data_IF_470318983045
#
_entry.id   IF_470318983045
#
_cell.length_a   1.000
_cell.length_b   1.000
_cell.length_c   1.000
_cell.angle_alpha   90.00
_cell.angle_beta   90.00
_cell.angle_gamma   90.00
#
_symmetry.space_group_name_H-M   'P 1'
#
loop_
_entity.id
_entity.type
_entity.pdbx_description
1 polymer ?
#
# COMPACT_ATOMS: atom_id res chain seq x y z
N UNK A 1 -20.55 -5.88 7.61
CA UNK A 1 -19.05 -7.16 8.27
C UNK A 1 -18.16 -8.49 7.18
N UNK A 2 -16.95 -8.37 7.79
CA UNK A 2 -16.68 -9.30 6.13
C UNK A 2 -17.46 -10.78 6.49
N UNK A 3 -17.64 -11.42 5.42
CA UNK A 3 -17.19 -13.13 5.24
C UNK A 3 -16.33 -13.66 5.21
N UNK A 4 -15.83 -14.23 5.78
CA UNK A 4 -14.24 -14.90 6.21
C UNK A 4 -14.18 -16.64 5.85
N UNK A 5 -13.74 -16.94 5.16
CA UNK A 5 -12.90 -18.24 4.51
C UNK A 5 -11.37 -18.32 4.97
N UNK A 6 -11.21 -19.83 5.39
CA UNK A 6 -9.60 -20.21 6.05
C UNK A 6 -9.61 -21.29 5.19
N UNK A 7 -8.47 -21.30 4.39
CA UNK A 7 -7.77 -22.34 4.10
C UNK A 7 -6.22 -22.43 4.71
N UNK A 8 -4.91 -23.68 4.08
CA UNK A 8 -3.85 -23.84 5.12
C UNK A 8 -3.19 -22.22 4.70
N UNK A 9 -2.88 -22.21 3.53
CA UNK A 9 -2.34 -21.26 2.90
C UNK A 9 -2.67 -19.59 2.50
N UNK A 10 -4.01 -19.67 2.77
CA UNK A 10 -5.14 -19.05 2.03
C UNK A 10 -6.42 -18.29 2.95
N UNK A 11 -6.35 -16.99 3.07
CA UNK A 11 -7.86 -16.42 3.68
C UNK A 11 -8.64 -15.70 2.51
N UNK A 12 -10.07 -15.71 2.10
CA UNK A 12 -10.97 -15.27 1.08
C UNK A 12 -11.70 -14.44 2.11
N UNK A 13 -12.17 -13.24 2.08
CA UNK A 13 -13.08 -12.53 2.56
C UNK A 13 -13.66 -11.43 1.69
N UNK A 14 -15.18 -11.65 1.97
CA UNK A 14 -15.76 -11.20 1.22
C UNK A 14 -17.08 -9.78 1.85
N UNK A 15 -17.49 -8.81 1.41
CA UNK A 15 -18.52 -8.58 1.80
C UNK A 15 -19.19 -7.27 0.86
N UNK A 16 -20.29 -7.04 0.95
CA UNK A 16 -21.19 -5.52 0.47
C UNK A 16 -21.48 -4.42 0.98
N UNK A 17 -21.66 -3.75 0.54
CA UNK A 17 -21.27 -2.04 1.05
C UNK A 17 -22.73 -1.59 0.55
N UNK A 18 -23.00 -0.80 1.01
CA UNK A 18 -24.45 0.40 0.17
C UNK A 18 -24.08 1.55 0.73
N UNK A 19 -24.53 2.22 0.03
CA UNK A 19 -24.61 3.98 0.71
C UNK A 19 -25.70 4.18 -0.41
N UNK A 20 -26.70 4.98 -0.44
CA UNK A 20 -27.78 5.79 -1.29
C UNK A 20 -27.42 4.36 -2.44
N UNK A 21 -27.15 5.27 -3.92
CA UNK A 21 -27.75 4.39 -4.75
C UNK A 21 -26.28 3.53 -5.51
N UNK A 22 -24.97 3.97 -4.81
CA UNK A 22 -23.98 3.00 -4.74
C UNK A 22 -23.98 1.64 -4.07
N UNK A 23 -23.63 0.87 -4.65
CA UNK A 23 -23.72 -0.31 -4.01
C UNK A 23 -22.21 -1.00 -4.62
N UNK A 24 -21.86 -1.77 -4.03
CA UNK A 24 -20.41 -2.52 -4.18
C UNK A 24 -19.81 -3.97 -2.99
N UNK A 25 -19.63 -4.79 -4.27
CA UNK A 25 -19.25 -6.01 -3.16
C UNK A 25 -17.56 -6.00 -3.65
N UNK A 26 -17.10 -6.42 -2.62
CA UNK A 26 -15.80 -6.56 -2.02
C UNK A 26 -15.17 -7.78 -2.20
N UNK A 27 -14.09 -8.63 -2.91
CA UNK A 27 -13.25 -9.28 -2.01
C UNK A 27 -12.21 -9.36 -1.59
N UNK A 28 -11.10 -9.68 -0.87
CA UNK A 28 -10.15 -10.24 -0.76
C UNK A 28 -9.68 -11.18 -0.64
N UNK A 29 -8.77 -11.47 -1.42
CA UNK A 29 -7.69 -12.79 -1.38
C UNK A 29 -6.23 -12.53 -0.59
N UNK A 30 -5.91 -13.54 0.48
CA UNK A 30 -4.57 -13.43 0.91
C UNK A 30 -4.10 -14.91 0.28
N UNK A 31 -2.79 -14.65 0.03
CA UNK A 31 -2.14 -16.34 -0.36
C UNK A 31 -0.79 -16.20 0.20
N UNK A 32 -0.44 -17.44 0.71
CA UNK A 32 0.98 -17.19 1.26
C UNK A 32 1.45 -18.01 0.89
N UNK A 33 2.67 -17.88 0.50
CA UNK A 33 3.54 -18.51 -0.44
C UNK A 33 5.23 -18.59 -0.36
N UNK A 34 5.27 -19.54 0.23
CA UNK A 34 6.93 -19.95 1.02
C UNK A 34 7.37 -18.74 1.91
N UNK A 35 7.62 -17.29 1.29
CA UNK A 35 8.50 -16.42 1.76
C UNK A 35 8.04 -15.39 1.42
N UNK A 36 6.78 -15.51 0.87
CA UNK A 36 5.86 -13.99 -0.12
C UNK A 36 4.22 -13.87 0.74
N UNK A 37 3.46 -12.90 0.49
CA UNK A 37 2.29 -12.64 0.93
C UNK A 37 1.71 -11.80 -0.30
N UNK A 38 0.50 -12.87 -1.02
CA UNK A 38 -0.36 -12.11 -2.26
C UNK A 38 -1.42 -11.46 -1.36
N UNK A 39 -2.10 -10.19 -1.78
CA UNK A 39 -2.88 -9.87 -1.50
C UNK A 39 -3.54 -8.74 -2.80
N UNK A 40 -4.72 -10.21 -2.81
CA UNK A 40 -5.54 -9.69 -4.23
C UNK A 40 -6.82 -8.85 -3.35
N UNK A 41 -7.23 -8.08 -4.52
CA UNK A 41 -8.64 -7.13 -4.28
C UNK A 41 -9.63 -6.96 -5.87
N UNK A 42 -10.67 -7.84 -5.33
CA UNK A 42 -12.01 -7.86 -6.49
C UNK A 42 -13.02 -6.95 -6.08
N UNK A 43 -13.23 -5.80 -6.96
CA UNK A 43 -14.53 -5.31 -6.45
C UNK A 43 -15.52 -5.27 -7.55
N UNK A 44 -16.56 -5.61 -7.55
CA UNK A 44 -17.67 -5.25 -8.41
C UNK A 44 -19.19 -3.92 -8.10
N UNK A 45 -19.15 -3.09 -8.87
CA UNK A 45 -19.75 -1.83 -8.53
C UNK A 45 -21.32 -2.62 -9.45
N UNK A 46 -22.23 -3.21 -8.36
CA UNK A 46 -23.61 -3.67 -8.38
C UNK A 46 -24.74 -2.57 -7.97
N UNK A 47 -23.80 -1.73 -8.11
CA UNK A 47 -25.15 -0.37 -8.04
C UNK A 47 -25.91 0.19 -9.40
N UNK A 48 -26.54 0.70 -9.19
CA UNK A 48 -26.78 1.65 -10.81
C UNK A 48 -26.19 2.91 -10.99
N UNK A 49 -25.34 3.02 -9.97
CA UNK A 49 -24.65 4.72 -10.75
C UNK A 49 -23.06 4.45 -10.78
N UNK A 50 -22.74 5.43 -11.28
CA UNK A 50 -20.43 5.11 -11.43
C UNK A 50 -20.22 5.36 -10.09
N UNK A 51 -19.48 4.52 -9.67
CA UNK A 51 -18.73 4.35 -8.68
C UNK A 51 -17.46 4.75 -8.02
N UNK A 52 -16.87 5.81 -7.95
CA UNK A 52 -15.27 6.64 -7.23
C UNK A 52 -14.46 5.43 -6.45
N UNK A 53 -14.27 4.59 -6.93
CA UNK A 53 -12.89 4.29 -6.13
C UNK A 53 -12.17 4.36 -5.45
N UNK A 54 -11.45 4.84 -4.63
CA UNK A 54 -10.27 5.00 -3.96
C UNK A 54 -10.06 4.26 -3.20
N UNK A 55 -8.61 3.70 -3.08
CA UNK A 55 -7.90 2.15 -2.41
C UNK A 55 -6.47 2.60 -2.23
N UNK A 56 -5.92 2.26 -0.80
CA UNK A 56 -4.83 1.74 -0.92
C UNK A 56 -4.56 0.85 0.22
N UNK A 57 -3.18 0.44 0.13
CA UNK A 57 -2.66 -0.43 1.33
C UNK A 57 -2.38 0.69 2.04
N UNK A 58 -1.85 -0.31 3.49
CA UNK A 58 -1.64 1.13 4.74
C UNK A 58 -1.07 -0.09 5.58
N UNK A 59 0.22 -0.71 5.10
CA UNK A 59 0.68 -1.63 6.16
C UNK A 59 1.76 -1.05 6.85
N UNK A 60 1.52 -1.23 8.19
CA UNK A 60 2.95 -1.12 9.14
C UNK A 60 4.15 -1.96 9.50
N UNK A 61 4.91 -0.87 8.65
CA UNK A 61 5.97 -2.13 9.24
C UNK A 61 7.28 -1.27 10.48
N UNK A 62 8.02 -1.63 11.25
CA UNK A 62 8.07 -1.55 12.30
C UNK A 62 9.95 -0.77 11.66
N UNK A 63 10.30 0.78 12.57
CA UNK A 63 11.43 1.04 11.79
C UNK A 63 12.33 0.08 11.88
N UNK A 64 13.39 0.52 10.91
CA UNK A 64 14.74 -0.01 10.97
C UNK A 64 15.47 0.47 11.95
N UNK A 65 16.90 -0.39 12.10
CA UNK A 65 17.97 0.11 13.80
C UNK A 65 18.87 1.26 13.19
N UNK A 66 18.81 1.64 12.24
CA UNK A 66 19.74 2.29 11.12
C UNK A 66 18.97 3.77 10.87
N UNK A 67 17.15 3.70 10.89
CA UNK A 67 16.46 4.65 10.34
C UNK A 67 16.70 4.96 8.49
N UNK A 68 16.87 3.97 8.12
CA UNK A 68 16.97 3.67 6.39
C UNK A 68 15.81 3.11 6.46
N UNK A 69 14.37 3.64 5.79
CA UNK A 69 13.10 2.77 5.03
C UNK A 69 13.19 1.66 4.32
N UNK A 70 12.99 2.68 3.35
CA UNK A 70 12.64 2.19 2.14
C UNK A 70 13.57 2.86 0.58
N UNK A 71 13.35 2.09 -0.44
CA UNK A 71 13.65 2.90 -1.73
C UNK A 71 12.84 2.33 -2.67
N UNK A 72 12.62 3.52 -3.60
CA UNK A 72 11.81 3.05 -4.58
C UNK A 72 12.41 2.82 -6.18
N UNK A 73 12.19 2.30 -7.25
CA UNK A 73 12.17 2.32 -8.60
C UNK A 73 12.58 4.04 -8.80
N UNK A 74 13.74 4.50 -9.63
CA UNK A 74 14.61 5.37 -9.35
C UNK A 74 14.61 6.42 -9.89
N UNK A 75 12.85 6.71 -10.56
CA UNK A 75 12.55 8.07 -10.82
C UNK A 75 11.46 8.86 -9.94
N UNK A 76 11.29 8.76 -8.75
CA UNK A 76 10.69 9.11 -8.04
C UNK A 76 11.33 10.39 -6.96
N UNK A 77 10.73 11.01 -6.72
CA UNK A 77 11.28 12.09 -6.28
C UNK A 77 10.39 12.25 -4.73
N UNK A 78 11.27 13.15 -3.46
CA UNK A 78 10.33 13.47 -2.43
C UNK A 78 10.72 15.01 -2.02
N UNK A 79 9.21 16.27 -1.59
CA UNK A 79 9.26 17.20 -1.37
C UNK A 79 10.03 17.64 -0.19
N UNK A 80 10.67 18.40 0.20
CA UNK A 80 11.45 18.60 1.29
C UNK A 80 10.24 18.81 2.61
N UNK A 81 10.90 17.65 3.84
CA UNK A 81 9.95 17.01 4.75
C UNK A 81 10.50 17.61 5.96
N UNK A 82 9.81 18.11 7.11
CA UNK A 82 10.37 17.80 8.74
C UNK A 82 11.09 16.38 9.33
N UNK A 83 10.14 15.21 9.03
CA UNK A 83 10.13 13.85 9.40
C UNK A 83 11.23 12.97 8.95
N UNK A 84 10.92 12.98 7.30
CA UNK A 84 11.61 12.16 6.24
C UNK A 84 12.66 12.65 5.30
N UNK A 85 13.51 11.93 5.19
CA UNK A 85 14.91 12.76 4.13
C UNK A 85 15.12 11.68 3.12
N UNK A 86 15.69 12.14 2.13
CA UNK A 86 16.44 11.07 1.29
C UNK A 86 17.93 11.21 1.22
N UNK A 87 18.74 10.20 1.55
CA UNK A 87 20.36 9.48 1.72
C UNK A 87 21.07 9.89 -0.08
N UNK A 88 22.30 9.71 0.08
CA UNK A 88 22.60 10.20 -1.10
C UNK A 88 22.56 9.07 -2.06
N UNK A 89 22.16 7.84 -1.32
CA UNK A 89 21.59 6.61 -2.43
C UNK A 89 19.99 6.50 -3.01
N UNK A 90 19.59 7.74 -2.81
CA UNK A 90 17.47 8.18 -2.69
C UNK A 90 16.95 7.17 -1.78
N UNK A 91 17.40 7.05 -1.13
CA UNK A 91 16.50 5.95 -0.08
C UNK A 91 15.74 6.74 0.83
N UNK A 92 14.60 6.44 1.22
CA UNK A 92 14.02 7.32 2.41
C UNK A 92 14.15 6.77 3.83
N UNK A 93 15.01 7.98 4.75
CA UNK A 93 15.44 7.95 5.98
C UNK A 93 14.63 8.42 7.00
N UNK A 94 14.77 7.96 8.25
CA UNK A 94 14.17 9.04 9.07
C UNK A 94 14.50 10.18 9.50
N UNK A 95 14.51 11.08 9.90
CA UNK A 95 15.30 12.33 10.29
C UNK A 95 14.90 12.49 12.05
N UNK A 96 16.29 12.61 12.54
CA UNK A 96 16.42 12.09 13.75
C UNK A 96 16.40 13.42 14.85
N UNK A 97 16.01 14.53 14.65
CA UNK A 97 15.61 15.91 14.91
C UNK A 97 13.81 16.21 15.07
N UNK A 98 13.53 15.47 14.32
CA UNK A 98 11.72 15.62 14.43
C UNK A 98 11.52 14.42 15.53
N UNK A 99 10.45 15.09 15.99
CA UNK A 99 8.98 14.56 17.33
C UNK A 99 8.25 13.54 16.59
N UNK A 100 8.59 12.75 16.60
CA UNK A 100 8.15 11.36 15.76
C UNK A 100 6.87 10.61 16.75
N UNK A 101 6.86 11.37 17.93
CA UNK A 101 5.75 10.84 18.50
C UNK A 101 4.57 11.43 18.04
N UNK A 102 4.25 12.58 17.13
CA UNK A 102 3.55 13.30 16.80
C UNK A 102 2.85 12.37 14.74
N UNK A 103 4.23 11.49 14.97
CA UNK A 103 4.04 11.39 13.79
C UNK A 103 4.56 12.16 11.94
N UNK A 104 4.66 11.57 10.95
CA UNK A 104 5.16 12.56 10.09
C UNK A 104 4.48 11.88 9.02
N UNK A 105 3.84 13.03 7.91
CA UNK A 105 3.13 12.15 6.84
C UNK A 105 4.37 12.73 5.33
N UNK A 106 4.04 12.63 4.19
CA UNK A 106 4.92 13.02 3.27
C UNK A 106 4.22 12.15 2.00
N UNK A 107 3.88 12.86 0.95
CA UNK A 107 3.88 12.16 -0.66
C UNK A 107 4.97 12.29 -1.48
N UNK A 108 4.96 11.20 -1.86
CA UNK A 108 5.92 10.65 -3.15
C UNK A 108 5.85 11.60 -4.58
N UNK A 109 6.22 11.97 -5.29
CA UNK A 109 6.06 12.89 -6.54
C UNK A 109 6.34 11.94 -7.68
N UNK A 110 5.95 11.87 -8.88
CA UNK A 110 6.59 11.00 -10.09
C UNK A 110 6.16 9.62 -10.07
N UNK A 111 5.02 9.25 -9.30
CA UNK A 111 4.38 7.98 -8.60
C UNK A 111 3.55 7.72 -9.88
N UNK A 112 2.43 8.73 -10.10
CA UNK A 112 1.57 8.92 -10.86
C UNK A 112 0.97 8.07 -12.58
N UNK A 113 0.54 7.16 -12.73
CA UNK A 113 0.26 6.27 -13.71
C UNK A 113 1.61 5.13 -13.99
N UNK A 114 2.44 4.88 -12.76
CA UNK A 114 3.17 3.59 -12.62
C UNK A 114 3.23 3.05 -11.87
N UNK A 115 3.57 1.44 -12.16
CA UNK A 115 3.74 0.44 -11.29
C UNK A 115 5.28 1.25 -11.03
N UNK A 116 5.12 0.78 -9.32
CA UNK A 116 6.12 1.38 -8.58
C UNK A 116 6.61 -0.32 -7.70
N UNK A 117 7.86 -0.27 -7.51
CA UNK A 117 8.44 -1.62 -6.49
C UNK A 117 9.36 -0.47 -5.70
N UNK A 118 8.62 -1.10 -4.48
CA UNK A 118 9.65 -0.68 -3.47
C UNK A 118 10.16 -2.12 -2.56
N UNK A 119 11.57 -1.19 -2.50
CA UNK A 119 12.02 -2.39 -1.28
C UNK A 119 12.81 -1.90 0.16
N UNK A 120 11.76 -2.52 1.22
CA UNK A 120 11.83 -1.90 2.33
C UNK A 120 13.07 -2.46 3.48
N UNK A 121 13.80 -2.26 4.14
CA UNK A 121 14.57 -2.49 4.64
C UNK A 121 13.77 -2.57 6.04
N UNK A 122 14.11 -4.15 6.89
CA UNK A 122 13.38 -4.72 7.96
C UNK A 122 14.49 -4.60 8.80
N UNK A 123 14.22 -5.00 10.40
CA UNK A 123 15.13 -5.28 11.23
C UNK A 123 15.46 -6.63 11.03
N UNK A 124 15.21 -7.71 10.08
CA UNK A 124 15.47 -8.90 9.85
C UNK A 124 15.50 -9.62 8.70
N UNK A 125 16.19 -8.35 7.81
CA UNK A 125 16.22 -8.81 6.20
C UNK A 125 15.51 -7.68 5.35
N UNK A 126 15.12 -8.16 4.07
CA UNK A 126 14.58 -7.28 3.32
C UNK A 126 12.96 -7.50 2.57
N UNK A 127 11.89 -6.63 2.58
CA UNK A 127 10.93 -6.45 1.87
C UNK A 127 10.69 -6.17 0.72
N UNK A 128 10.51 -6.85 -0.49
CA UNK A 128 10.34 -6.33 -1.68
C UNK A 128 8.80 -6.13 -1.85
N UNK A 129 7.85 -5.05 -1.89
CA UNK A 129 6.70 -5.12 -2.22
C UNK A 129 6.50 -4.23 -3.94
N UNK A 130 5.61 -4.83 -4.38
CA UNK A 130 5.07 -4.75 -6.10
C UNK A 130 3.71 -5.00 -6.17
N UNK A 131 3.65 -3.86 -7.02
CA UNK A 131 1.76 -4.15 -7.41
C UNK A 131 1.48 -4.39 -8.48
N UNK A 132 0.30 -4.58 -9.70
CA UNK A 132 -0.13 -4.72 -11.04
C UNK A 132 -0.79 -3.92 -11.19
N UNK A 133 -1.58 -2.48 -10.75
CA UNK A 133 -1.97 -1.65 -10.90
C UNK A 133 -0.65 -0.33 -11.23
N UNK A 134 -1.83 1.04 -12.01
CA UNK A 134 -0.81 2.24 -12.11
C UNK A 134 -1.39 2.90 -10.43
N UNK A 135 -0.39 3.55 -9.76
CA UNK A 135 -0.92 4.39 -8.86
C UNK A 135 -1.40 5.71 -9.08
N UNK A 136 -2.08 6.24 -8.51
CA UNK A 136 -2.49 7.45 -8.09
C UNK A 136 -1.92 8.25 -7.44
N UNK A 137 -1.33 7.74 -6.09
CA UNK A 137 -0.13 9.01 -5.17
C UNK A 137 0.37 7.32 -4.27
N UNK A 138 1.79 8.10 -3.60
CA UNK A 138 2.22 6.98 -2.73
C UNK A 138 2.93 7.63 -2.22
N UNK A 139 1.47 8.30 -0.66
CA UNK A 139 2.01 8.40 0.52
C UNK A 139 3.06 7.75 1.31
N UNK A 140 3.75 8.45 2.41
CA UNK A 140 4.34 7.43 3.48
C UNK A 140 3.71 8.25 4.29
N UNK A 141 3.81 7.41 5.80
CA UNK A 141 3.08 8.10 6.63
C UNK A 141 4.47 7.48 7.81
N UNK A 142 4.61 7.75 9.27
CA UNK A 142 5.38 7.05 10.10
C UNK A 142 5.36 7.82 11.25
N UNK A 143 5.23 7.07 12.72
CA UNK A 143 5.60 8.21 13.89
C UNK A 143 6.49 7.18 14.75
N UNK A 144 7.12 6.96 16.13
CA UNK A 144 7.58 6.92 16.90
C UNK A 144 7.82 5.16 16.81
N UNK A 145 6.58 4.41 16.45
CA UNK A 145 6.92 3.03 16.09
C UNK A 145 7.27 2.13 14.73
N UNK A 146 6.58 3.11 14.06
CA UNK A 146 5.83 2.43 12.58
C UNK A 146 5.82 3.21 11.69
N UNK A 147 6.55 2.56 10.49
CA UNK A 147 6.18 3.36 9.04
C UNK A 147 5.52 2.37 8.17
N UNK A 148 5.09 3.12 6.98
CA UNK A 148 3.99 2.78 6.16
C UNK A 148 4.46 3.37 4.79
N UNK A 149 4.86 2.64 4.07
CA UNK A 149 4.50 3.26 2.65
C UNK A 149 3.03 2.52 2.00
N UNK A 150 2.30 3.88 0.73
CA UNK A 150 1.21 3.38 1.06
C UNK A 150 0.28 3.30 -0.61
N UNK A 151 0.84 2.22 -1.44
CA UNK A 151 0.32 2.66 -2.99
C UNK A 151 -1.24 2.49 -2.91
N UNK A 152 -1.71 4.03 -3.43
CA UNK A 152 -2.76 4.32 -3.72
C UNK A 152 -3.57 4.35 -5.20
N UNK A 153 -4.56 3.78 -4.91
CA UNK A 153 -5.55 3.59 -6.20
C UNK A 153 -6.70 4.41 -6.30
N UNK A 154 -6.86 5.19 -7.81
CA UNK A 154 -7.99 5.84 -7.72
C UNK A 154 -8.53 5.40 -9.37
N UNK A 155 -9.60 4.82 -9.47
CA UNK A 155 -10.40 4.70 -10.46
C UNK A 155 -12.27 5.02 -10.27
N UNK A 156 -12.49 4.83 -11.28
CA UNK A 156 -14.66 5.31 -11.78
C UNK A 156 -14.70 3.98 -12.61
N UNK A 157 -15.88 3.49 -11.72
CA UNK A 157 -15.71 2.03 -12.68
C UNK A 157 -17.88 2.26 -12.47
N UNK A 158 -17.97 1.88 -13.88
CA UNK A 158 -19.48 2.26 -14.06
C UNK A 158 -20.36 1.00 -13.88
N UNK A 159 -21.61 1.33 -13.78
CA UNK A 159 -22.32 0.09 -12.90
C UNK A 159 -22.09 -1.07 -13.72
N UNK A 160 -22.28 -2.86 -13.01
CA UNK A 160 -21.99 -3.90 -13.28
C UNK A 160 -20.36 -4.07 -13.85
N UNK A 161 -19.46 -2.71 -13.29
CA UNK A 161 -18.12 -3.30 -13.94
C UNK A 161 -17.45 -3.67 -12.86
N UNK A 162 -16.34 -5.20 -13.13
CA UNK A 162 -15.51 -5.89 -12.26
C UNK A 162 -14.34 -5.16 -12.19
N UNK A 163 -13.77 -4.96 -10.99
CA UNK A 163 -12.16 -4.25 -11.55
C UNK A 163 -11.15 -5.56 -9.98
N UNK A 164 -10.03 -5.66 -10.44
CA UNK A 164 -8.90 -6.29 -9.82
C UNK A 164 -7.99 -5.96 -9.46
N UNK A 165 -7.46 -6.11 -8.59
CA UNK A 165 -5.75 -5.70 -8.74
C UNK A 165 -4.91 -6.24 -7.55
N UNK A 166 -3.87 -6.33 -7.36
CA UNK A 166 -2.74 -7.21 -6.21
C UNK A 166 -1.89 -6.10 -5.80
N UNK A 167 -1.62 -6.58 -4.09
CA UNK A 167 -0.12 -6.51 -4.15
C UNK A 167 0.85 -8.03 -3.81
N UNK A 168 2.03 -7.70 -3.87
CA UNK A 168 2.64 -9.09 -3.46
C UNK A 168 4.13 -8.18 -2.34
N UNK A 169 4.15 -8.95 -1.36
CA UNK A 169 5.33 -9.00 -0.57
C UNK A 169 5.98 -10.25 -0.56
N UNK A 170 7.06 -9.81 -0.36
CA UNK A 170 8.46 -11.21 -0.82
C UNK A 170 9.40 -10.65 0.61
N UNK A 171 9.70 -11.74 1.28
CA UNK A 171 10.45 -11.69 2.53
C UNK A 171 11.90 -12.14 2.30
N UNK A 172 12.99 -11.63 2.40
CA UNK A 172 14.62 -11.97 1.51
C UNK A 172 14.90 -11.82 3.22
N UNK A 173 16.05 -12.69 3.04
CA UNK A 173 17.08 -12.84 4.46
C UNK A 173 17.94 -11.77 4.44
#
# INVERSE_FOLDING_TARGET
>A
TWEVEHGDTQLRMATQQRLGDWSVQVERRLVLNDRGVLSETRVTNDGPEVLPLVWYAHPFFPWPDDGVCCSFTSDLTMPENPGFGLDDEGQIVRKADHDWDKGQFVKIEGCQGRDVRAQYHHPRGQITVHNDFELAQMPIWGNSCTVSFEPHLEKTLASSTVFSWSLVYSFEE
#
